data_IF_097150654156
#
_entry.id   IF_097150654156
#
_cell.length_a   1.000
_cell.length_b   1.000
_cell.length_c   1.000
_cell.angle_alpha   90.00
_cell.angle_beta   90.00
_cell.angle_gamma   90.00
#
_symmetry.space_group_name_H-M   'P 1'
#
loop_
_entity.id
_entity.type
_entity.pdbx_description
1 polymer ?
#
# COMPACT_ATOMS: atom_id res chain seq x y z
N UNK A 1 33.12 18.36 0.72
CA UNK A 1 31.80 18.69 0.79
C UNK A 1 32.12 18.74 2.62
N UNK A 2 31.78 18.05 3.38
CA UNK A 2 31.30 17.94 4.59
C UNK A 2 31.37 18.86 5.46
N UNK A 3 32.75 19.89 5.49
CA UNK A 3 33.05 20.93 6.23
C UNK A 3 31.94 22.32 5.53
N UNK A 4 31.20 22.29 4.44
CA UNK A 4 30.57 22.89 3.78
C UNK A 4 28.77 22.90 4.87
N UNK A 5 28.75 22.21 4.33
CA UNK A 5 27.22 21.37 5.24
C UNK A 5 27.15 21.46 6.34
N UNK A 6 28.13 21.90 7.36
CA UNK A 6 28.22 21.98 8.63
C UNK A 6 28.15 23.40 8.81
N UNK A 7 28.71 23.82 7.45
CA UNK A 7 28.42 25.75 7.68
C UNK A 7 26.77 25.98 7.37
N UNK A 8 26.05 25.52 6.07
CA UNK A 8 24.92 25.59 5.96
C UNK A 8 23.94 24.74 6.55
N UNK A 9 24.05 24.02 7.01
CA UNK A 9 23.12 22.65 7.61
C UNK A 9 22.92 22.31 8.99
N UNK A 10 22.27 23.11 9.49
CA UNK A 10 22.01 23.23 11.05
C UNK A 10 21.18 21.90 12.15
N UNK A 11 20.70 21.07 11.45
CA UNK A 11 19.64 19.78 12.08
C UNK A 11 20.40 18.52 10.73
N UNK A 12 19.53 17.47 11.65
CA UNK A 12 19.37 16.10 10.37
C UNK A 12 19.43 16.77 9.06
N UNK A 13 17.65 16.78 9.32
CA UNK A 13 16.94 16.97 7.94
C UNK A 13 17.79 18.09 6.66
N UNK A 14 18.20 18.97 7.48
CA UNK A 14 19.19 20.04 6.30
C UNK A 14 20.12 19.02 5.94
N UNK A 15 20.91 18.46 6.51
CA UNK A 15 22.41 17.60 6.13
C UNK A 15 22.17 16.21 5.26
N UNK A 16 20.79 15.29 5.92
CA UNK A 16 20.14 14.67 4.74
C UNK A 16 19.93 15.23 3.55
N UNK A 17 19.14 15.81 3.31
CA UNK A 17 18.27 16.64 2.05
C UNK A 17 19.96 17.22 1.23
N UNK A 18 20.36 17.70 1.95
CA UNK A 18 21.92 18.61 1.55
C UNK A 18 23.03 17.74 1.02
N UNK A 19 22.66 16.15 1.45
CA UNK A 19 23.59 15.25 0.59
C UNK A 19 22.95 14.15 -0.64
N UNK A 20 21.67 14.56 -0.49
CA UNK A 20 21.17 13.11 -1.72
C UNK A 20 21.14 14.50 -2.85
N UNK A 21 20.51 15.41 -2.66
CA UNK A 21 20.17 16.44 -3.70
C UNK A 21 20.66 16.36 -4.72
N UNK A 22 20.49 16.63 -5.86
CA UNK A 22 20.61 17.37 -7.11
C UNK A 22 21.50 18.36 -7.07
N UNK A 23 22.30 19.22 -7.64
CA UNK A 23 22.77 20.43 -7.87
C UNK A 23 21.98 21.38 -7.85
N UNK A 24 21.55 22.92 -7.17
CA UNK A 24 20.49 23.24 -7.68
C UNK A 24 19.42 23.00 -6.49
N UNK A 25 19.19 23.07 -6.37
CA UNK A 25 17.69 22.02 -5.64
C UNK A 25 17.48 22.16 -4.00
N UNK A 26 16.36 22.37 -3.65
CA UNK A 26 16.83 22.17 -1.89
C UNK A 26 15.35 21.22 -1.37
N UNK A 27 15.15 20.59 -1.97
CA UNK A 27 14.08 19.42 -1.71
C UNK A 27 14.61 17.77 -2.39
N UNK A 28 14.12 16.64 -1.98
CA UNK A 28 14.39 15.38 -2.77
C UNK A 28 13.12 15.14 -3.78
N UNK A 29 13.71 14.69 -4.42
CA UNK A 29 12.76 13.84 -5.87
C UNK A 29 12.70 12.37 -5.47
N UNK A 30 12.43 11.46 -6.25
CA UNK A 30 12.34 9.95 -5.66
C UNK A 30 13.70 8.93 -5.99
N UNK A 31 14.48 9.39 -6.89
CA UNK A 31 15.02 9.29 -7.42
C UNK A 31 16.50 9.61 -6.77
N UNK A 32 16.40 10.67 -5.99
CA UNK A 32 17.57 10.95 -5.04
C UNK A 32 17.83 10.34 -3.87
N UNK A 33 17.05 9.27 -3.53
CA UNK A 33 16.90 7.86 -2.62
C UNK A 33 17.53 7.33 -3.32
N UNK A 34 17.60 6.41 -4.61
CA UNK A 34 17.90 5.24 -4.78
C UNK A 34 19.29 5.21 -4.01
N UNK A 35 20.26 5.82 -4.22
CA UNK A 35 22.13 5.64 -3.77
C UNK A 35 21.91 5.19 -2.15
N UNK A 36 20.90 5.70 -1.30
CA UNK A 36 21.14 5.68 -0.26
C UNK A 36 20.40 3.98 -0.15
N UNK A 37 19.29 3.84 -0.17
CA UNK A 37 18.33 2.13 -0.34
C UNK A 37 19.36 1.52 -1.12
N UNK A 38 19.57 1.49 -2.15
CA UNK A 38 20.82 0.94 -2.53
C UNK A 38 22.16 0.19 -1.61
N UNK A 39 22.53 1.61 -0.75
CA UNK A 39 23.19 1.16 0.07
C UNK A 39 22.75 0.12 1.40
N UNK A 40 21.48 0.37 1.55
CA UNK A 40 21.01 -0.32 3.07
C UNK A 40 20.85 -1.88 2.31
N UNK A 41 19.98 -2.24 0.83
CA UNK A 41 20.01 -2.87 0.79
C UNK A 41 21.38 -4.06 0.26
N UNK A 42 22.18 -3.53 0.10
CA UNK A 42 23.93 -3.94 0.20
C UNK A 42 24.45 -3.92 1.61
N UNK A 43 23.92 -3.70 2.95
CA UNK A 43 24.79 -4.24 4.28
C UNK A 43 23.80 -4.15 5.35
N UNK A 44 22.46 -4.40 5.01
CA UNK A 44 21.67 -4.79 6.19
C UNK A 44 21.88 -6.02 6.06
N UNK A 45 22.04 -6.85 7.45
CA UNK A 45 21.78 -8.41 7.44
C UNK A 45 20.90 -9.28 6.81
N UNK A 46 19.17 -8.60 7.20
CA UNK A 46 18.29 -9.20 6.86
C UNK A 46 18.19 -9.36 5.57
N UNK A 47 18.88 -8.44 4.04
CA UNK A 47 18.59 -7.96 2.95
C UNK A 47 19.50 -8.32 2.33
N UNK A 48 20.57 -9.38 2.94
CA UNK A 48 21.88 -10.30 2.01
C UNK A 48 20.83 -10.68 0.70
N UNK A 49 19.82 -11.55 1.30
CA UNK A 49 19.38 -12.48 0.29
C UNK A 49 18.88 -11.88 -1.05
N UNK A 50 18.55 -10.12 -0.98
CA UNK A 50 17.98 -9.74 -2.08
C UNK A 50 19.12 -8.81 -3.17
N UNK A 51 20.21 -9.00 -2.73
CA UNK A 51 21.68 -9.15 -3.66
C UNK A 51 21.51 -9.81 -5.02
N UNK A 52 21.10 -11.25 -4.37
CA UNK A 52 21.23 -11.39 -5.79
C UNK A 52 20.32 -12.07 -6.67
N UNK A 53 19.30 -11.19 -6.43
CA UNK A 53 17.47 -11.66 -7.05
C UNK A 53 17.77 -9.64 -7.70
N UNK A 54 17.90 -9.58 -8.80
CA UNK A 54 17.92 -8.07 -9.01
C UNK A 54 16.47 -7.09 -9.48
N UNK A 55 15.37 -8.81 -10.43
CA UNK A 55 13.66 -7.92 -10.16
C UNK A 55 13.42 -7.39 -8.67
N UNK A 56 13.70 -8.58 -7.67
CA UNK A 56 13.23 -8.22 -6.61
C UNK A 56 13.94 -6.86 -5.55
N UNK A 57 14.60 -7.12 -6.27
CA UNK A 57 16.07 -5.74 -5.43
C UNK A 57 15.32 -4.37 -5.91
N UNK A 58 14.95 -4.53 -7.08
CA UNK A 58 14.65 -3.15 -7.53
C UNK A 58 13.26 -2.44 -7.06
N UNK A 59 12.18 -3.83 -7.07
CA UNK A 59 10.86 -3.58 -6.92
C UNK A 59 10.92 -3.12 -5.48
N UNK A 60 11.40 -3.44 -4.30
CA UNK A 60 12.15 -3.31 -3.19
C UNK A 60 12.28 -1.86 -2.81
N UNK A 61 13.30 -1.55 -3.75
CA UNK A 61 13.46 0.18 -3.60
C UNK A 61 12.49 0.82 -4.61
N UNK A 62 11.76 0.94 -5.08
CA UNK A 62 10.67 1.36 -5.51
C UNK A 62 9.28 1.39 -4.87
N UNK A 63 8.94 0.55 -4.03
CA UNK A 63 8.45 0.20 -2.79
C UNK A 63 8.31 1.17 -1.27
N UNK A 64 9.94 1.10 -1.16
CA UNK A 64 10.29 2.08 -0.30
C UNK A 64 10.15 3.54 -0.36
N UNK A 65 10.72 3.45 -1.63
CA UNK A 65 10.75 5.09 -2.29
C UNK A 65 8.99 5.46 -2.15
N UNK A 66 8.12 4.76 -2.78
CA UNK A 66 6.49 5.02 -2.49
C UNK A 66 5.74 5.02 -1.46
N UNK A 67 6.47 4.35 -0.24
CA UNK A 67 6.11 4.31 1.28
C UNK A 67 6.74 5.73 1.79
N UNK A 68 8.13 5.91 1.82
CA UNK A 68 8.85 7.23 1.98
C UNK A 68 7.69 8.44 1.41
N UNK A 69 7.56 8.61 0.24
CA UNK A 69 6.73 9.49 -0.40
C UNK A 69 5.30 9.84 0.33
N UNK A 70 4.44 8.55 0.92
CA UNK A 70 3.20 8.18 0.95
C UNK A 70 3.55 9.17 2.32
N UNK A 71 4.41 9.23 3.26
CA UNK A 71 4.53 9.03 4.17
C UNK A 71 4.98 10.11 4.75
N UNK A 72 6.18 11.08 3.96
CA UNK A 72 6.40 11.97 4.30
C UNK A 72 6.33 13.26 3.31
N UNK A 73 6.15 12.97 2.05
CA UNK A 73 5.57 14.48 0.72
C UNK A 73 3.81 14.28 1.13
N UNK A 74 3.62 15.03 2.28
CA UNK A 74 2.57 15.30 2.80
C UNK A 74 1.94 16.71 1.72
N UNK A 75 2.89 17.12 1.30
CA UNK A 75 2.14 18.52 0.17
C UNK A 75 1.82 17.57 -1.65
N UNK A 76 1.66 16.20 -1.69
CA UNK A 76 1.68 16.02 -2.99
C UNK A 76 2.72 16.66 -4.02
N UNK A 77 3.64 17.17 -3.95
CA UNK A 77 4.08 17.84 -4.40
C UNK A 77 5.54 17.05 -5.23
N UNK A 78 5.94 15.90 -4.87
CA UNK A 78 6.53 14.72 -5.83
C UNK A 78 8.14 14.98 -5.00
N UNK A 79 8.32 16.33 -3.77
CA UNK A 79 9.37 17.08 -3.55
C UNK A 79 9.46 17.25 -2.05
N UNK A 80 10.25 16.30 -1.59
CA UNK A 80 10.55 16.34 -0.52
C UNK A 80 11.62 17.09 -0.02
N UNK A 81 10.75 18.39 1.23
CA UNK A 81 11.10 19.22 1.51
C UNK A 81 11.97 19.15 2.96
N UNK A 82 12.92 20.06 3.81
CA UNK A 82 13.81 19.83 4.89
C UNK A 82 12.47 19.64 5.54
N UNK A 83 11.19 20.65 5.50
CA UNK A 83 10.23 20.62 6.53
C UNK A 83 9.51 19.49 6.71
N UNK A 84 9.25 18.78 5.50
CA UNK A 84 8.51 17.72 5.44
C UNK A 84 9.16 16.41 6.21
N UNK A 85 10.68 16.78 5.93
CA UNK A 85 11.49 15.50 6.63
C UNK A 85 11.37 15.72 8.05
N UNK A 86 11.56 16.87 8.77
CA UNK A 86 11.54 17.44 10.48
C UNK A 86 10.16 16.92 10.91
N UNK A 87 9.14 16.82 10.15
CA UNK A 87 7.64 16.32 10.89
C UNK A 87 8.10 15.01 10.88
N UNK A 88 8.44 14.13 9.59
CA UNK A 88 8.15 12.83 9.57
C UNK A 88 9.04 11.80 10.54
N UNK A 89 8.75 10.38 10.60
CA UNK A 89 9.89 9.98 11.45
C UNK A 89 10.91 9.03 10.80
N UNK A 90 11.17 9.73 9.57
CA UNK A 90 11.97 8.99 8.76
C UNK A 90 12.98 8.64 9.29
N UNK A 91 14.00 9.41 9.15
CA UNK A 91 15.26 10.13 10.22
C UNK A 91 15.32 9.13 11.27
N UNK A 92 14.47 9.28 12.36
CA UNK A 92 14.33 8.39 13.50
C UNK A 92 14.41 6.62 12.72
N UNK A 93 13.72 6.24 11.83
CA UNK A 93 13.94 4.84 11.08
C UNK A 93 15.52 4.60 10.48
N UNK A 94 16.11 5.75 9.93
CA UNK A 94 17.05 5.17 9.26
C UNK A 94 18.52 4.62 10.27
N UNK A 95 18.10 6.04 12.05
CA UNK A 95 19.08 5.60 12.92
C UNK A 95 18.72 4.50 13.39
N UNK A 96 17.83 3.49 13.35
CA UNK A 96 17.55 2.38 13.73
C UNK A 96 18.09 1.37 12.94
N UNK A 97 17.66 1.44 11.55
CA UNK A 97 18.83 0.38 10.83
C UNK A 97 20.27 0.10 10.90
N UNK A 98 20.55 0.85 11.98
CA UNK A 98 22.05 0.08 12.40
C UNK A 98 22.13 -0.44 13.86
N UNK A 99 20.54 -0.82 14.32
CA UNK A 99 20.36 -1.12 15.87
C UNK A 99 19.27 -2.58 15.51
N UNK A 100 18.19 -2.64 14.71
CA UNK A 100 17.72 -3.75 14.13
C UNK A 100 18.12 -4.29 13.52
N UNK A 101 18.29 -5.75 13.99
CA UNK A 101 18.67 -7.09 13.40
C UNK A 101 18.04 -7.30 12.14
N UNK A 102 16.62 -7.15 12.55
CA UNK A 102 15.17 -7.81 11.48
C UNK A 102 14.55 -6.64 11.38
N UNK A 103 14.65 -6.58 9.74
CA UNK A 103 14.39 -5.03 8.94
C UNK A 103 12.19 -5.20 8.95
N UNK A 104 12.17 -6.26 9.28
CA UNK A 104 10.60 -6.31 9.33
C UNK A 104 10.22 -5.64 10.79
N UNK A 105 10.77 -5.30 11.62
CA UNK A 105 10.64 -4.30 12.57
C UNK A 105 10.29 -2.97 12.43
N UNK A 106 10.61 -2.62 11.18
CA UNK A 106 10.87 -1.04 11.01
C UNK A 106 9.46 -0.92 10.24
N UNK A 107 8.28 -1.39 10.63
CA UNK A 107 7.13 -1.57 10.03
C UNK A 107 7.04 -0.12 8.98
N UNK A 108 7.49 0.98 9.25
CA UNK A 108 7.02 1.99 8.66
C UNK A 108 7.59 2.34 7.51
N UNK A 109 8.44 1.93 6.69
CA UNK A 109 8.76 1.99 5.51
C UNK A 109 9.94 1.04 5.09
N UNK A 110 10.63 0.25 5.73
CA UNK A 110 11.64 -0.60 5.67
C UNK A 110 11.45 -2.08 5.09
N UNK A 111 9.93 -3.01 6.13
CA UNK A 111 9.65 -3.79 6.67
C UNK A 111 9.49 -4.44 4.72
N UNK A 112 10.55 -5.47 5.13
CA UNK A 112 10.60 -6.48 3.57
C UNK A 112 9.20 -6.93 3.22
N UNK A 113 8.33 -7.97 4.49
CA UNK A 113 7.39 -8.33 4.34
C UNK A 113 6.38 -7.78 3.82
N UNK A 114 6.01 -6.29 4.24
CA UNK A 114 4.84 -5.03 3.90
C UNK A 114 5.57 -5.16 2.45
N UNK A 115 6.49 -5.43 1.77
CA UNK A 115 7.09 -5.01 0.29
C UNK A 115 6.29 -6.33 -0.26
N UNK A 116 6.78 -7.80 -0.04
CA UNK A 116 6.46 -8.69 -0.60
C UNK A 116 4.58 -8.91 -0.78
N UNK A 117 3.97 -8.74 0.26
CA UNK A 117 2.52 -8.62 0.36
C UNK A 117 2.29 -7.67 -0.80
N UNK A 118 2.69 -6.19 -0.92
CA UNK A 118 2.68 -5.97 -1.89
C UNK A 118 2.84 -6.05 -3.23
N UNK A 119 3.88 -6.72 -3.76
CA UNK A 119 4.50 -7.18 -4.85
C UNK A 119 3.87 -8.22 -5.27
N UNK A 120 3.11 -9.37 -4.49
CA UNK A 120 2.66 -10.37 -5.06
C UNK A 120 1.22 -10.15 -5.25
N UNK A 121 0.27 -9.10 -4.60
CA UNK A 121 -0.93 -8.32 -5.19
C UNK A 121 -0.74 -7.84 -6.08
N UNK A 122 0.29 -7.17 -6.73
CA UNK A 122 0.36 -6.49 -8.00
C UNK A 122 0.93 -7.51 -9.26
N UNK A 123 1.29 -9.12 -9.22
CA UNK A 123 1.77 -9.92 -9.68
C UNK A 123 0.76 -10.48 -9.45
N UNK A 124 -0.32 -11.06 -8.88
CA UNK A 124 -1.50 -11.73 -8.87
C UNK A 124 -2.29 -11.06 -10.31
N UNK A 125 -2.43 -9.43 -10.54
CA UNK A 125 -2.87 -8.91 -11.42
C UNK A 125 -2.31 -8.75 -12.63
N UNK A 126 -1.10 -8.27 -12.94
CA UNK A 126 -0.25 -8.30 -14.06
C UNK A 126 0.02 -9.76 -14.32
N UNK A 127 -1.25 -10.20 -15.14
CA UNK A 127 -1.17 -11.42 -16.30
C UNK A 127 -0.23 -11.72 -16.96
N UNK A 128 0.13 -10.51 -17.78
CA UNK A 128 0.57 -10.31 -18.72
C UNK A 128 2.29 -10.44 -18.44
N UNK A 129 2.37 -9.89 -17.70
CA UNK A 129 4.16 -9.64 -16.78
C UNK A 129 4.41 -8.12 -17.93
N UNK A 130 3.69 -7.11 -17.67
CA UNK A 130 4.63 -6.04 -18.30
C UNK A 130 4.55 -4.77 -17.63
N UNK A 131 4.34 -4.82 -16.15
CA UNK A 131 4.54 -3.95 -15.22
C UNK A 131 3.39 -2.84 -15.24
N UNK A 132 2.73 -2.99 -15.51
CA UNK A 132 1.67 -2.12 -16.05
C UNK A 132 0.12 -3.15 -15.34
N UNK A 133 -0.71 -2.18 -14.83
CA UNK A 133 -2.27 -2.88 -14.59
C UNK A 133 -3.09 -1.82 -15.51
N UNK A 134 -3.99 -2.16 -16.09
CA UNK A 134 -5.24 -1.76 -16.59
C UNK A 134 -6.49 -1.60 -15.48
N UNK A 135 -7.51 -1.17 -16.13
CA UNK A 135 -8.66 -0.71 -15.15
C UNK A 135 -9.26 -2.51 -15.06
N UNK A 136 -9.35 -3.21 -15.91
CA UNK A 136 -9.75 -4.86 -15.94
C UNK A 136 -9.03 -5.55 -14.82
N UNK A 137 -7.79 -5.41 -15.02
CA UNK A 137 -6.62 -6.02 -13.87
C UNK A 137 -7.35 -5.45 -12.30
N UNK A 138 -7.28 -4.63 -11.86
CA UNK A 138 -7.61 -3.06 -10.80
C UNK A 138 -8.60 -3.81 -10.20
N UNK A 139 -9.78 -4.48 -11.66
CA UNK A 139 -11.04 -4.18 -10.77
C UNK A 139 -11.35 -5.92 -10.60
N UNK A 140 -10.39 -6.79 -10.60
CA UNK A 140 -10.26 -7.85 -10.11
C UNK A 140 -9.57 -8.30 -8.72
N UNK A 141 -9.11 -7.12 -8.37
CA UNK A 141 -8.75 -6.96 -6.84
C UNK A 141 -9.85 -6.86 -5.57
N UNK A 142 -9.58 -7.86 -4.74
CA UNK A 142 -10.46 -8.50 -4.03
C UNK A 142 -11.86 -8.80 -4.50
N UNK A 143 -12.06 -8.98 -5.38
CA UNK A 143 -13.03 -10.12 -5.72
C UNK A 143 -14.15 -8.63 -6.23
N UNK A 144 -13.71 -7.86 -7.12
CA UNK A 144 -14.67 -6.60 -7.07
C UNK A 144 -15.23 -6.07 -6.52
N UNK A 145 -14.00 -5.59 -4.90
CA UNK A 145 -14.90 -5.59 -4.13
C UNK A 145 -15.33 -3.51 -4.69
N UNK A 146 -14.29 -3.25 -4.89
CA UNK A 146 -14.23 -1.95 -5.67
C UNK A 146 -15.24 -1.45 -6.48
N UNK A 147 -16.06 -0.22 -6.49
CA UNK A 147 -16.69 0.23 -7.97
C UNK A 147 -15.96 0.39 -9.02
N UNK A 148 -16.86 0.30 -10.18
CA UNK A 148 -15.78 0.36 -11.54
C UNK A 148 -15.65 1.85 -12.00
N UNK A 149 -16.97 3.04 -10.96
CA UNK A 149 -16.60 4.50 -11.76
C UNK A 149 -15.82 4.74 -10.77
N UNK A 150 -15.14 3.84 -9.26
CA UNK A 150 -13.88 4.80 -8.47
C UNK A 150 -12.64 4.15 -8.78
N UNK A 151 -12.62 3.05 -9.38
CA UNK A 151 -11.68 2.71 -10.72
C UNK A 151 -11.31 3.49 -11.68
N UNK A 152 -12.34 3.97 -12.58
CA UNK A 152 -12.41 4.93 -13.49
C UNK A 152 -11.56 6.24 -12.90
N UNK A 153 -11.48 6.44 -11.63
CA UNK A 153 -11.04 8.17 -11.24
C UNK A 153 -9.63 7.46 -10.86
N UNK A 154 -9.25 6.76 -10.66
CA UNK A 154 -7.75 6.05 -10.22
C UNK A 154 -6.88 6.14 -11.61
N UNK A 155 -7.53 6.08 -12.75
CA UNK A 155 -6.45 5.90 -14.12
C UNK A 155 -7.17 7.31 -14.53
N UNK A 156 -8.22 8.20 -13.86
CA UNK A 156 -8.26 9.54 -14.66
C UNK A 156 -7.51 11.09 -13.92
N UNK A 157 -6.22 10.35 -13.09
CA UNK A 157 -4.98 11.36 -13.39
C UNK A 157 -5.24 11.93 -11.65
N UNK A 158 -6.13 11.95 -10.84
CA UNK A 158 -6.62 11.89 -9.66
C UNK A 158 -5.74 11.94 -9.16
N UNK A 159 -5.06 10.97 -8.76
CA UNK A 159 -4.20 10.14 -7.97
C UNK A 159 -2.66 9.85 -8.40
N UNK A 160 -2.57 9.66 -10.06
CA UNK A 160 -1.24 9.67 -10.55
C UNK A 160 -0.87 10.83 -10.85
N UNK A 161 0.50 10.56 -11.01
CA UNK A 161 2.12 11.33 -11.16
C UNK A 161 1.65 11.57 -13.12
N UNK A 162 1.71 12.32 -13.87
CA UNK A 162 1.88 12.74 -14.92
C UNK A 162 0.82 12.52 -15.83
N UNK A 163 0.71 12.18 -17.25
CA UNK A 163 -0.39 11.97 -18.12
C UNK A 163 -0.42 10.46 -18.21
N UNK A 164 0.64 9.85 -18.31
CA UNK A 164 0.68 8.36 -18.99
C UNK A 164 -0.38 7.35 -18.55
N UNK A 165 -1.31 7.36 -17.41
CA UNK A 165 -2.43 6.73 -17.20
C UNK A 165 -3.30 7.26 -17.45
N UNK A 166 -3.83 8.42 -17.72
CA UNK A 166 -4.72 8.89 -18.62
C UNK A 166 -4.83 8.75 -20.13
N UNK A 167 -3.59 8.38 -20.75
CA UNK A 167 -3.95 8.27 -22.09
C UNK A 167 -3.12 7.05 -22.46
N UNK A 168 -3.13 6.23 -21.97
CA UNK A 168 -2.46 4.86 -21.76
C UNK A 168 -3.60 4.16 -21.61
N UNK A 169 -4.52 4.17 -20.22
CA UNK A 169 -5.13 3.62 -19.21
C UNK A 169 -4.91 2.31 -18.79
N UNK A 170 -3.41 3.00 -17.93
CA UNK A 170 -2.99 1.93 -17.43
C UNK A 170 -1.72 2.47 -16.70
N UNK A 171 -1.40 2.12 -15.17
CA UNK A 171 -0.86 2.54 -14.22
C UNK A 171 -0.09 1.72 -14.06
N UNK A 172 1.47 1.97 -13.46
CA UNK A 172 2.75 1.65 -13.00
C UNK A 172 2.75 0.67 -11.58
N UNK A 173 3.35 -0.26 -11.61
CA UNK A 173 4.01 -0.99 -9.79
C UNK A 173 3.82 0.12 -9.11
N UNK A 174 4.77 1.25 -9.17
CA UNK A 174 4.55 2.56 -8.52
C UNK A 174 3.30 2.61 -8.18
N UNK A 175 2.49 3.21 -8.84
CA UNK A 175 1.05 4.06 -8.90
C UNK A 175 0.26 3.24 -7.70
N UNK A 176 0.27 1.75 -8.30
CA UNK A 176 -0.40 0.32 -7.37
C UNK A 176 0.38 0.47 -6.08
N UNK A 177 1.28 0.88 -5.71
CA UNK A 177 1.62 0.54 -4.41
C UNK A 177 1.18 2.11 -3.71
N UNK A 178 0.48 3.31 -3.91
CA UNK A 178 -0.23 3.91 -3.34
C UNK A 178 -1.42 3.79 -3.14
N UNK A 179 -1.73 2.65 -4.54
CA UNK A 179 -3.61 2.19 -4.46
C UNK A 179 -3.34 1.75 -3.34
N UNK A 180 -2.74 0.66 -3.24
CA UNK A 180 -3.21 -0.45 -2.37
C UNK A 180 -2.48 -0.17 -0.53
N UNK A 181 -1.93 0.78 0.03
CA UNK A 181 -1.97 1.49 0.82
C UNK A 181 -2.51 2.18 1.47
N UNK A 182 -3.19 2.94 0.02
CA UNK A 182 -4.65 3.70 0.25
C UNK A 182 -5.84 3.15 0.50
N UNK A 183 -6.18 1.66 -0.55
CA UNK A 183 -7.34 1.20 -0.30
C UNK A 183 -7.45 0.62 1.36
N UNK A 184 -6.23 0.22 1.78
CA UNK A 184 -5.83 -0.96 3.16
C UNK A 184 -6.22 -0.32 4.31
N UNK A 185 -5.69 0.79 4.19
CA UNK A 185 -5.57 1.99 5.70
C UNK A 185 -6.63 3.45 5.32
N UNK A 186 -7.64 3.18 4.72
CA UNK A 186 -8.59 4.56 4.35
C UNK A 186 -8.65 5.61 6.05
N UNK A 187 -8.02 5.87 7.05
CA UNK A 187 -7.69 6.33 8.33
C UNK A 187 -6.55 7.44 8.26
N UNK A 188 -5.59 6.71 7.28
CA UNK A 188 -4.37 7.39 7.66
C UNK A 188 -4.59 9.35 6.31
N UNK A 189 -3.98 9.70 6.89
CA UNK A 189 -4.33 11.33 6.22
C UNK A 189 -4.39 11.09 4.45
N UNK A 190 -2.98 10.83 4.30
CA UNK A 190 -2.54 10.78 3.05
C UNK A 190 -3.92 9.42 2.15
N UNK A 191 -3.95 8.45 2.74
CA UNK A 191 -5.26 8.23 2.07
C UNK A 191 -6.52 8.28 1.86
N UNK A 192 -7.22 9.61 2.78
CA UNK A 192 -8.30 10.50 3.10
C UNK A 192 -8.15 11.63 1.88
N UNK A 193 -6.52 11.93 1.58
CA UNK A 193 -6.56 12.86 0.75
C UNK A 193 -6.48 12.16 -0.97
N UNK A 194 -5.60 11.02 -1.23
CA UNK A 194 -6.24 10.01 -2.24
C UNK A 194 -7.61 9.43 -2.75
N UNK A 195 -8.82 9.36 -1.58
CA UNK A 195 -9.98 8.88 -1.93
C UNK A 195 -10.47 10.24 -2.17
N UNK A 196 -10.66 11.41 -1.63
CA UNK A 196 -11.15 12.65 -1.28
C UNK A 196 -10.70 13.12 -3.15
N UNK A 197 -9.58 12.98 -3.80
CA UNK A 197 -9.38 13.58 -4.83
C UNK A 197 -9.72 12.61 -5.88
N UNK A 198 -10.16 11.01 -5.04
CA UNK A 198 -11.29 10.69 -6.76
C UNK A 198 -12.12 10.92 -6.74
N UNK A 199 -13.41 11.10 -5.49
CA UNK A 199 -14.62 11.02 -5.03
C UNK A 199 -14.78 12.83 -5.83
N UNK A 200 -14.13 13.66 -5.94
CA UNK A 200 -13.93 15.29 -5.78
C UNK A 200 -14.35 15.34 -7.64
N UNK A 201 -15.19 14.87 -8.44
CA UNK A 201 -15.18 14.94 -9.75
C UNK A 201 -14.87 16.07 -10.25
N UNK A 202 -15.45 17.12 -10.32
CA UNK A 202 -14.92 18.55 -10.37
C UNK A 202 -13.49 19.11 -10.02
N UNK A 203 -13.37 18.97 -8.98
CA UNK A 203 -11.91 19.66 -8.46
C UNK A 203 -11.93 20.45 -7.71
N UNK A 204 -13.75 21.30 -6.90
CA UNK A 204 -13.53 22.16 -6.69
C UNK A 204 -13.42 22.56 -5.09
N UNK A 205 -13.19 21.04 -4.59
CA UNK A 205 -12.41 20.62 -3.07
C UNK A 205 -13.30 20.77 -1.96
N UNK A 206 -14.70 20.35 -2.50
CA UNK A 206 -16.04 19.68 -1.73
C UNK A 206 -16.95 18.97 -2.91
N UNK A 207 -17.15 17.82 -2.05
CA UNK A 207 -18.31 16.57 -2.21
C UNK A 207 -19.65 17.04 -2.77
N UNK A 208 -19.82 17.33 -3.47
CA UNK A 208 -21.18 17.85 -3.16
C UNK A 208 -22.48 16.29 -3.45
N UNK A 209 -23.38 16.78 -3.29
CA UNK A 209 -24.35 15.67 -3.46
C UNK A 209 -24.49 14.66 -4.51
N UNK A 210 -24.29 15.63 -5.79
CA UNK A 210 -24.70 15.40 -7.10
C UNK A 210 -23.22 13.88 -7.19
N UNK A 211 -22.00 14.64 -6.53
CA UNK A 211 -20.89 13.21 -7.02
C UNK A 211 -21.00 12.12 -5.89
N UNK A 212 -21.57 12.53 -4.38
CA UNK A 212 -22.36 11.35 -3.74
C UNK A 212 -23.30 10.29 -4.30
N UNK A 213 -24.11 10.68 -5.02
CA UNK A 213 -25.21 10.19 -5.50
C UNK A 213 -24.43 9.54 -6.43
N UNK A 214 -23.52 10.01 -7.39
CA UNK A 214 -22.99 9.58 -8.64
C UNK A 214 -22.22 8.12 -8.06
N UNK A 215 -21.08 7.69 -6.95
CA UNK A 215 -20.51 6.92 -6.34
C UNK A 215 -21.28 6.06 -5.85
N UNK A 216 -22.92 6.45 -5.09
CA UNK A 216 -23.47 5.50 -4.80
C UNK A 216 -24.83 4.66 -5.13
N UNK A 217 -25.01 5.28 -6.29
CA UNK A 217 -25.34 4.60 -7.50
C UNK A 217 -25.45 3.00 -8.00
N UNK A 218 -23.97 3.15 -8.31
CA UNK A 218 -23.38 1.89 -8.22
C UNK A 218 -22.93 0.64 -7.27
N UNK A 219 -23.29 1.60 -5.73
CA UNK A 219 -23.38 0.44 -4.61
C UNK A 219 -24.47 -0.22 -4.36
N UNK A 220 -25.42 0.91 -4.99
CA UNK A 220 -26.87 0.41 -4.88
C UNK A 220 -27.25 -0.80 -5.82
N UNK A 221 -26.60 -0.84 -6.91
CA UNK A 221 -26.44 -1.90 -8.47
C UNK A 221 -25.67 -3.22 -7.78
N UNK A 222 -24.66 -2.70 -7.11
CA UNK A 222 -23.63 -3.69 -6.53
C UNK A 222 -25.11 -4.69 -5.36
N UNK A 223 -25.51 -4.27 -4.55
CA UNK A 223 -26.21 -4.68 -3.18
C UNK A 223 -26.98 -5.26 -3.88
N UNK A 224 -28.07 -4.81 -4.72
CA UNK A 224 -29.29 -5.35 -5.76
C UNK A 224 -28.83 -6.92 -6.04
N UNK A 225 -27.82 -6.78 -6.83
CA UNK A 225 -26.95 -7.88 -7.31
C UNK A 225 -26.52 -8.86 -5.84
N UNK A 226 -26.16 -8.72 -5.01
CA UNK A 226 -26.35 -9.62 -4.19
C UNK A 226 -27.50 -10.33 -3.42
N UNK A 227 -28.82 -9.49 -3.55
CA UNK A 227 -30.02 -9.83 -3.46
C UNK A 227 -30.02 -8.94 -1.74
N UNK A 228 -29.56 -8.05 -1.65
CA UNK A 228 -29.58 -6.90 -0.26
C UNK A 228 -30.22 -5.60 -1.05
N UNK A 229 -31.25 -4.98 -0.20
CA UNK A 229 -31.95 -3.98 -0.19
C UNK A 229 -31.11 -2.29 0.19
N UNK A 230 -30.80 -1.74 -0.61
CA UNK A 230 -29.66 -0.94 -0.32
C UNK A 230 -31.00 0.52 0.18
N UNK A 231 -29.97 0.89 1.20
CA UNK A 231 -30.78 2.02 1.89
C UNK A 231 -31.03 3.24 0.70
N UNK A 232 -32.24 4.02 0.78
CA UNK A 232 -32.40 5.11 -0.15
C UNK A 232 -31.15 6.14 0.12
N UNK A 233 -30.68 6.76 -1.01
CA UNK A 233 -29.94 7.73 -1.11
C UNK A 233 -29.99 8.84 -0.11
N UNK A 234 -31.46 9.33 -0.25
CA UNK A 234 -31.50 10.34 0.88
C UNK A 234 -30.94 9.97 2.60
N UNK A 235 -31.92 9.14 2.93
CA UNK A 235 -31.32 8.30 4.14
C UNK A 235 -30.19 8.10 3.90
N UNK A 236 -29.48 7.43 3.54
CA UNK A 236 -27.98 7.57 3.40
C UNK A 236 -26.97 8.79 3.24
N UNK A 237 -27.45 9.35 2.79
CA UNK A 237 -26.85 10.88 2.93
C UNK A 237 -27.18 11.28 4.21
N UNK A 238 -28.37 11.64 5.22
CA UNK A 238 -28.47 11.82 6.99
C UNK A 238 -27.72 11.05 7.39
N UNK A 239 -27.24 9.84 7.37
CA UNK A 239 -26.09 9.42 7.99
C UNK A 239 -25.02 9.60 8.14
N UNK A 240 -24.28 10.06 6.65
CA UNK A 240 -23.20 10.41 6.38
C UNK A 240 -22.79 11.89 6.40
N UNK A 241 -23.94 12.63 6.86
CA UNK A 241 -23.57 13.75 7.39
C UNK A 241 -23.92 14.18 8.67
N UNK A 242 -24.43 13.12 8.96
CA UNK A 242 -24.39 12.78 11.07
C UNK A 242 -23.03 12.48 11.55
N UNK A 243 -22.01 11.34 9.96
CA UNK A 243 -21.14 10.54 10.74
C UNK A 243 -20.25 12.08 10.84
N UNK A 244 -19.59 12.72 9.10
CA UNK A 244 -19.02 13.32 9.05
C UNK A 244 -18.76 15.28 10.23
N UNK A 245 -20.25 15.58 10.28
CA UNK A 245 -20.48 16.59 10.89
C UNK A 245 -19.76 17.94 9.98
N UNK A 246 -20.40 18.16 8.83
CA UNK A 246 -19.73 19.27 7.95
C UNK A 246 -19.69 20.84 8.31
N UNK A 247 -18.50 21.38 8.64
CA UNK A 247 -18.63 22.85 8.64
C UNK A 247 -19.94 23.49 7.92
N UNK A 248 -19.88 23.14 6.55
CA UNK A 248 -21.29 24.14 6.66
C UNK A 248 -21.79 22.84 5.86
N UNK A 249 -22.91 23.11 6.14
CA UNK A 249 -24.39 22.55 5.51
C UNK A 249 -23.91 22.01 4.29
N UNK A 250 -24.57 20.89 3.73
CA UNK A 250 -24.71 20.24 2.39
C UNK A 250 -23.23 20.42 1.66
N UNK A 251 -21.99 20.38 2.14
CA UNK A 251 -20.84 20.67 1.61
C UNK A 251 -19.38 20.43 2.52
N UNK A 252 -19.39 18.48 2.15
CA UNK A 252 -18.41 17.79 3.06
C UNK A 252 -16.93 18.40 2.16
N UNK A 253 -15.92 18.79 2.71
CA UNK A 253 -14.27 18.96 2.85
C UNK A 253 -13.35 17.75 3.19
N UNK A 254 -12.25 17.86 2.42
CA UNK A 254 -11.17 16.68 2.90
C UNK A 254 -11.16 17.35 4.39
N UNK A 255 -11.41 18.60 5.11
CA UNK A 255 -11.10 19.41 6.38
C UNK A 255 -12.25 18.34 7.10
N UNK A 256 -13.02 18.04 6.81
CA UNK A 256 -14.40 17.49 7.63
C UNK A 256 -13.86 16.13 7.79
N UNK A 257 -13.47 15.38 6.48
CA UNK A 257 -13.48 13.93 6.63
C UNK A 257 -11.77 13.59 7.41
N UNK A 258 -10.94 14.20 7.47
CA UNK A 258 -10.12 14.47 8.29
C UNK A 258 -10.54 14.70 9.80
N UNK A 259 -11.32 15.35 10.25
CA UNK A 259 -11.28 15.72 11.59
C UNK A 259 -12.92 14.66 12.07
N UNK A 260 -13.92 14.08 11.22
CA UNK A 260 -14.66 13.18 11.99
C UNK A 260 -14.09 11.61 12.23
N UNK A 261 -12.65 11.44 11.69
CA UNK A 261 -12.38 10.28 12.21
C UNK A 261 -12.58 8.83 11.51
N UNK A 262 -13.53 9.12 10.69
CA UNK A 262 -14.59 7.72 10.14
C UNK A 262 -14.33 8.14 9.13
N UNK A 263 -13.41 8.79 8.37
CA UNK A 263 -13.86 8.69 6.76
C UNK A 263 -13.67 7.34 6.18
N UNK A 264 -13.33 6.24 6.41
CA UNK A 264 -12.82 4.98 6.38
C UNK A 264 -14.73 4.29 6.00
N UNK A 265 -15.57 4.67 7.14
CA UNK A 265 -16.36 3.91 6.75
C UNK A 265 -17.07 4.84 5.63
N UNK A 266 -17.25 6.33 5.52
CA UNK A 266 -17.88 7.55 4.10
C UNK A 266 -17.46 6.84 3.60
N UNK A 267 -15.94 6.27 2.94
CA UNK A 267 -15.40 6.03 1.73
C UNK A 267 -16.11 4.37 1.46
N UNK A 268 -15.86 3.66 1.89
CA UNK A 268 -16.74 2.06 1.92
C UNK A 268 -18.01 2.25 1.75
N UNK A 269 -18.66 3.10 2.49
CA UNK A 269 -19.69 3.11 1.97
C UNK A 269 -20.50 3.38 0.75
N UNK A 270 -19.53 4.55 -0.13
CA UNK A 270 -19.80 4.85 -1.60
C UNK A 270 -19.13 4.16 -2.66
N UNK A 271 -18.00 3.36 -1.99
CA UNK A 271 -17.43 2.75 -3.15
C UNK A 271 -17.18 1.32 -2.83
N UNK A 272 -16.81 0.63 -1.58
CA UNK A 272 -16.28 -0.36 -1.49
C UNK A 272 -17.52 -1.21 -0.64
N UNK A 273 -17.59 -2.38 -1.27
CA UNK A 273 -18.75 -2.94 -1.44
C UNK A 273 -18.48 -3.84 -0.02
N UNK A 274 -17.04 -4.82 0.09
CA UNK A 274 -17.01 -5.56 1.15
C UNK A 274 -16.57 -5.21 2.28
N UNK A 275 -16.13 -3.99 2.38
CA UNK A 275 -15.88 -3.11 3.66
C UNK A 275 -16.94 -2.94 3.84
N UNK A 276 -17.87 -2.28 3.23
CA UNK A 276 -19.13 -1.69 3.83
C UNK A 276 -20.21 -2.47 4.24
N UNK A 277 -19.96 -4.03 4.00
CA UNK A 277 -20.86 -5.08 4.24
C UNK A 277 -20.05 -5.66 5.99
N UNK A 278 -18.99 -5.16 6.00
CA UNK A 278 -18.45 -5.50 7.32
C UNK A 278 -18.53 -4.45 8.22
N UNK A 279 -18.80 -3.22 7.97
CA UNK A 279 -19.10 -2.05 8.99
C UNK A 279 -20.41 -2.47 8.96
N UNK A 280 -21.37 -2.54 8.43
CA UNK A 280 -23.09 -3.22 8.64
C UNK A 280 -23.27 -4.43 9.70
N UNK A 281 -22.42 -4.87 9.55
CA UNK A 281 -22.08 -6.29 10.73
C UNK A 281 -21.67 -6.00 11.98
N UNK A 282 -20.45 -5.19 11.89
CA UNK A 282 -19.88 -4.88 13.09
C UNK A 282 -20.80 -4.25 13.97
N UNK A 283 -21.53 -3.14 13.26
CA UNK A 283 -22.36 -2.21 14.07
C UNK A 283 -23.41 -2.98 14.85
N UNK A 284 -23.95 -4.40 14.22
CA UNK A 284 -24.99 -5.51 15.16
C UNK A 284 -24.37 -5.93 15.42
N UNK A 285 -23.63 -6.68 15.70
CA UNK A 285 -22.41 -7.44 17.07
C UNK A 285 -21.82 -6.35 18.18
N UNK A 286 -21.01 -4.91 17.89
CA UNK A 286 -20.79 -3.75 18.77
C UNK A 286 -21.71 -3.57 19.91
N UNK A 287 -22.89 -3.71 19.60
CA UNK A 287 -24.08 -3.29 20.19
C UNK A 287 -24.47 -4.62 21.25
N UNK A 288 -24.10 -5.50 20.97
CA UNK A 288 -24.03 -6.70 21.49
C UNK A 288 -22.88 -7.09 22.29
N UNK A 289 -21.38 -6.95 22.29
CA UNK A 289 -20.21 -6.89 23.22
C UNK A 289 -19.30 -5.79 23.21
N UNK A 290 -19.87 -4.90 24.39
CA UNK A 290 -18.53 -3.86 25.32
C UNK A 290 -17.23 -4.52 24.77
N UNK A 291 -16.15 -4.57 24.12
CA UNK A 291 -15.00 -5.18 24.38
C UNK A 291 -14.69 -5.37 22.89
N UNK A 292 -13.15 -4.61 22.74
CA UNK A 292 -11.87 -4.65 22.31
C UNK A 292 -10.92 -3.93 22.49
N UNK A 293 -10.21 -4.10 23.32
CA UNK A 293 -9.21 -3.17 23.21
C UNK A 293 -7.69 -3.08 23.87
N UNK A 294 -7.20 -4.83 23.18
CA UNK A 294 -6.12 -5.00 23.21
C UNK A 294 -4.93 -4.84 22.08
N UNK A 295 -5.51 -4.25 20.65
CA UNK A 295 -5.35 -4.20 19.37
C UNK A 295 -5.08 -2.67 19.13
N UNK A 296 -4.98 -1.69 19.86
CA UNK A 296 -4.90 -0.61 19.38
C UNK A 296 -3.77 -0.26 18.89
N UNK A 297 -2.30 -0.19 18.89
CA UNK A 297 -1.22 0.06 18.68
C UNK A 297 -0.89 -0.24 17.44
N UNK A 298 -1.64 -1.44 16.41
CA UNK A 298 -1.61 -1.74 14.95
C UNK A 298 -2.12 -0.68 14.14
N UNK A 299 -1.63 -0.14 12.98
CA UNK A 299 -2.53 0.51 11.93
C UNK A 299 -3.17 -0.80 11.26
N UNK A 300 -4.57 -0.09 10.02
CA UNK A 300 -4.83 -1.08 9.45
C UNK A 300 -4.41 -1.89 8.28
N UNK A 301 -3.16 -0.77 8.17
CA UNK A 301 -2.12 -1.66 6.90
C UNK A 301 -1.46 -2.13 7.59
N UNK A 302 -0.82 -2.06 8.72
CA UNK A 302 0.39 -3.38 9.27
C UNK A 302 -0.77 -4.58 9.71
N UNK A 303 -2.15 -4.45 9.68
CA UNK A 303 -2.94 -5.78 10.66
C UNK A 303 -3.14 -6.51 8.72
N UNK A 304 -3.24 -5.79 7.82
CA UNK A 304 -3.24 -6.48 6.90
C UNK A 304 -2.18 -7.37 6.34
N UNK A 305 -1.24 -6.76 6.37
CA UNK A 305 0.30 -6.91 5.65
C UNK A 305 0.73 -8.29 6.86
N UNK A 306 0.62 -8.25 7.52
CA UNK A 306 0.72 -9.43 8.58
C UNK A 306 0.21 -10.24 8.43
N UNK A 307 -1.14 -10.26 8.39
CA UNK A 307 -1.74 -11.33 7.99
C UNK A 307 -2.26 -12.11 6.39
N UNK A 308 -1.87 -11.06 5.39
CA UNK A 308 -1.25 -11.27 3.92
C UNK A 308 -0.45 -12.37 3.94
N UNK A 309 0.75 -12.17 4.31
CA UNK A 309 2.07 -11.97 4.85
C UNK A 309 1.92 -13.80 5.08
N UNK A 310 1.11 -14.19 6.55
CA UNK A 310 1.38 -15.14 7.08
C UNK A 310 0.64 -16.28 6.06
N UNK A 311 -0.91 -15.66 5.25
CA UNK A 311 -1.34 -16.61 4.67
C UNK A 311 -0.35 -17.07 3.01
N UNK A 312 0.42 -15.83 2.67
CA UNK A 312 1.21 -16.56 1.58
C UNK A 312 2.20 -17.32 2.15
N UNK A 313 2.40 -17.18 3.25
CA UNK A 313 3.92 -18.61 3.65
C UNK A 313 2.82 -19.40 3.83
N UNK A 314 2.00 -19.63 4.64
CA UNK A 314 1.10 -20.74 4.66
C UNK A 314 0.79 -21.77 2.82
N UNK A 315 0.36 -20.86 2.07
CA UNK A 315 0.30 -21.29 0.94
C UNK A 315 1.54 -21.75 -0.19
N UNK A 316 2.82 -21.60 0.30
CA UNK A 316 3.84 -21.78 -0.13
C UNK A 316 4.09 -22.91 0.55
N UNK A 317 4.13 -22.74 1.71
CA UNK A 317 4.25 -24.31 2.53
C UNK A 317 4.06 -25.60 2.41
N UNK A 318 2.43 -25.48 1.77
CA UNK A 318 1.62 -26.02 1.00
C UNK A 318 1.68 -26.39 0.21
N UNK A 319 2.64 -26.02 -0.80
CA UNK A 319 2.85 -25.92 -2.45
C UNK A 319 3.89 -27.18 -2.17
N UNK A 320 4.75 -26.57 -1.69
CA UNK A 320 6.11 -27.40 -1.10
C UNK A 320 6.15 -28.61 -0.75
N UNK A 321 4.92 -28.79 0.30
CA UNK A 321 4.37 -30.24 0.94
C UNK A 321 3.74 -31.20 -0.52
N UNK A 322 3.43 -30.37 -1.37
CA UNK A 322 2.45 -31.33 -2.67
C UNK A 322 3.36 -31.36 -3.26
N UNK A 323 4.45 -30.73 -3.80
CA UNK A 323 5.36 -31.49 -4.59
C UNK A 323 6.47 -32.52 -3.99
N UNK A 324 6.81 -32.44 -2.76
CA UNK A 324 7.54 -33.55 -2.25
C UNK A 324 6.95 -34.81 -2.08
N UNK A 325 5.21 -34.47 -1.86
CA UNK A 325 4.74 -35.79 -2.28
C UNK A 325 4.63 -36.54 -3.03
N UNK A 326 4.54 -35.99 -4.19
CA UNK A 326 4.52 -36.35 -5.84
C UNK A 326 6.28 -36.71 -6.36
N UNK A 327 7.36 -36.07 -5.50
CA UNK A 327 8.42 -37.06 -5.10
C UNK A 327 8.56 -37.59 -4.76
N UNK A 328 7.82 -38.25 -3.34
CA UNK A 328 7.80 -39.21 -2.56
C UNK A 328 7.26 -40.37 -3.21
N UNK A 329 6.10 -40.26 -3.77
CA UNK A 329 5.28 -41.38 -4.78
C UNK A 329 6.54 -41.98 -5.30
N UNK A 330 7.61 -41.58 -5.89
CA UNK A 330 8.25 -42.17 -7.24
C UNK A 330 9.41 -42.90 -6.73
N UNK A 331 9.66 -42.97 -5.21
CA UNK A 331 10.99 -44.22 -4.53
C UNK A 331 10.60 -45.26 -3.85
N UNK A 332 10.22 -46.33 -4.06
CA UNK A 332 10.13 -47.64 -3.28
C UNK A 332 11.59 -47.90 -2.47
N UNK A 333 11.43 -47.24 -1.40
CA UNK A 333 11.80 -47.70 -0.10
C UNK A 333 12.67 -46.74 1.04
N UNK A 334 12.55 -47.29 2.12
CA UNK A 334 12.68 -46.85 3.68
C UNK A 334 11.80 -46.49 4.48
N UNK A 335 10.94 -46.73 5.34
CA UNK A 335 10.56 -46.01 6.36
C UNK A 335 11.74 -45.66 7.31
N UNK A 336 12.01 -44.47 7.69
CA UNK A 336 12.14 -44.22 9.13
C UNK A 336 13.07 -42.60 8.87
N UNK A 337 12.07 -41.64 9.18
CA UNK A 337 12.16 -40.30 9.67
C UNK A 337 11.54 -39.39 9.59
N UNK A 338 10.47 -40.44 10.55
CA UNK A 338 9.21 -39.21 11.03
C UNK A 338 9.84 -38.68 12.86
N UNK A 339 10.57 -37.60 12.97
CA UNK A 339 10.82 -37.40 14.23
C UNK A 339 11.59 -36.29 14.46
N UNK A 340 11.92 -35.21 12.82
CA UNK A 340 13.14 -34.14 12.59
C UNK A 340 12.67 -32.94 12.03
N UNK A 341 10.83 -32.97 11.89
CA UNK A 341 10.00 -32.26 11.36
C UNK A 341 9.74 -31.15 12.36
N UNK A 342 9.73 -31.90 13.52
CA UNK A 342 9.29 -30.91 14.58
C UNK A 342 10.78 -30.32 15.69
N UNK A 343 11.17 -29.82 15.06
CA UNK A 343 12.54 -29.25 15.82
C UNK A 343 13.35 -28.27 14.60
N UNK A 344 12.92 -28.43 13.65
CA UNK A 344 13.58 -27.38 12.24
C UNK A 344 12.71 -26.36 11.82
N UNK A 345 11.09 -26.23 12.88
CA UNK A 345 10.16 -25.18 12.31
C UNK A 345 10.65 -23.77 13.79
N UNK A 346 11.31 -23.74 14.55
CA UNK A 346 11.73 -23.25 15.20
C UNK A 346 13.33 -21.95 15.16
N UNK A 347 14.02 -22.46 14.19
CA UNK A 347 15.09 -21.81 13.20
C UNK A 347 15.30 -22.13 11.90
N UNK A 348 14.61 -21.50 10.84
CA UNK A 348 14.56 -21.28 9.58
C UNK A 348 14.50 -19.87 9.28
N UNK A 349 15.96 -18.91 9.57
CA UNK A 349 15.90 -17.70 9.09
C UNK A 349 15.83 -17.51 7.77
N UNK A 350 14.90 -17.03 6.93
CA UNK A 350 14.79 -16.58 5.50
C UNK A 350 14.62 -17.56 4.45
N UNK A 351 13.67 -17.71 3.92
CA UNK A 351 13.19 -18.51 2.63
C UNK A 351 14.10 -18.31 1.54
N UNK A 352 14.42 -19.83 1.22
CA UNK A 352 14.70 -19.55 -0.80
C UNK A 352 14.05 -19.03 -1.67
N UNK A 353 14.39 -18.15 -2.67
CA UNK A 353 13.04 -17.68 -3.72
C UNK A 353 12.51 -18.49 -4.74
N UNK A 354 11.48 -18.16 -4.53
CA UNK A 354 10.86 -19.49 -5.13
C UNK A 354 11.34 -19.04 -6.81
N UNK A 355 11.42 -20.37 -7.33
CA UNK A 355 12.07 -20.93 -8.71
C UNK A 355 10.84 -20.48 -9.56
N UNK A 356 9.60 -19.99 -9.19
CA UNK A 356 8.53 -19.78 -10.20
C UNK A 356 8.54 -18.59 -10.26
N UNK A 357 9.02 -17.34 -9.76
CA UNK A 357 9.38 -15.78 -10.17
C UNK A 357 10.53 -15.73 -10.85
N UNK A 358 11.45 -16.45 -11.53
CA UNK A 358 12.55 -16.17 -12.39
C UNK A 358 12.71 -16.55 -13.77
N UNK A 359 11.92 -16.30 -14.18
CA UNK A 359 11.64 -17.19 -15.47
C UNK A 359 10.57 -15.93 -16.58
N UNK A 360 11.59 -14.71 -16.23
CA UNK A 360 10.73 -13.45 -17.11
C UNK A 360 11.82 -12.75 -17.83
N UNK A 361 11.56 -13.08 -19.27
CA UNK A 361 12.56 -11.87 -20.09
C UNK A 361 12.04 -10.08 -20.20
N UNK A 362 12.71 -9.71 -19.34
CA UNK A 362 12.77 -8.49 -19.12
C UNK A 362 13.66 -7.34 -19.61
N UNK A 363 14.17 -7.40 -21.16
CA UNK A 363 15.13 -7.13 -21.80
C UNK A 363 14.83 -5.63 -22.31
N UNK A 364 13.21 -5.62 -22.07
CA UNK A 364 12.56 -4.00 -22.59
C UNK A 364 12.51 -2.88 -21.69
N UNK A 365 12.38 -3.25 -20.24
CA UNK A 365 11.77 -2.34 -19.22
C UNK A 365 13.01 -1.35 -18.44
N UNK A 366 12.53 0.12 -18.77
CA UNK A 366 13.36 1.21 -18.60
C UNK A 366 13.50 1.42 -16.92
N UNK A 367 13.43 1.19 -15.95
CA UNK A 367 13.44 1.36 -14.42
C UNK A 367 13.25 3.03 -14.35
N UNK A 368 13.96 3.83 -15.20
CA UNK A 368 13.61 5.19 -14.79
C UNK A 368 11.82 5.17 -15.40
N UNK A 369 11.25 4.83 -16.31
CA UNK A 369 9.65 5.15 -16.05
C UNK A 369 8.85 4.67 -15.02
N UNK A 370 9.26 4.41 -13.95
CA UNK A 370 8.78 4.15 -12.70
C UNK A 370 8.32 5.44 -12.22
N UNK A 371 9.63 6.38 -12.27
CA UNK A 371 10.03 7.84 -11.44
C UNK A 371 9.55 8.99 -12.59
N UNK A 372 9.01 9.08 -13.94
CA UNK A 372 8.82 9.90 -14.26
C UNK A 372 7.00 10.74 -14.54
#
# INVERSE_FOLDING_TARGET
MWRKILQTCHDAAAKFVHLLKSPGYNYLVQEDFIPFLQDVVNSHPSLVFLKEASEFHSRYITTVIQRIFYTVNRSWSGRITCNELRKSSFLQNVALLEEEVDINQLTEYFSYEHFYVIYCKFWELDTDHDLYIDQKDLARHNDHAISNRMIERIFSGAVTRGKKAQREGKISYADFVWFLISEEDKRTATSIEYWFRCMDLDGDGVLSMYELQYFYEEQCQKLDNMAIEPLPFEDCLCQMLDLVKPENEGKITLHDLKRCRMANVFFDTFFNIEKYLDHEQKDQFSVLRGTENENQDMSDWEKYAAEEYDVLVAEEAASDQWNDCYEAELIPGDHQKTNILKYQMEKRPFFDMPSHLADVDLDDYDYEDDFE
#
